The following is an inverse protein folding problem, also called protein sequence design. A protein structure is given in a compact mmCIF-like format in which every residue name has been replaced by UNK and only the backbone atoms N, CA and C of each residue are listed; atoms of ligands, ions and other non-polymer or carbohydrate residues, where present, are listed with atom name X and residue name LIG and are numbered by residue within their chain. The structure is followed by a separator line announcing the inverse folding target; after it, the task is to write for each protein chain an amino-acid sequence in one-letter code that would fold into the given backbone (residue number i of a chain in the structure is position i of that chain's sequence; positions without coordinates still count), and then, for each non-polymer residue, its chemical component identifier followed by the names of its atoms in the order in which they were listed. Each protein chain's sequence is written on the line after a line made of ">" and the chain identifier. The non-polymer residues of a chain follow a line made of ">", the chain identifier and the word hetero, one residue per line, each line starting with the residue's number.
data_IF_703474601946
#
_entry.id   IF_703474601946
#
_cell.length_a   1.000
_cell.length_b   1.000
_cell.length_c   1.000
_cell.angle_alpha   90.00
_cell.angle_beta   90.00
_cell.angle_gamma   90.00
#
_symmetry.space_group_name_H-M   'P 1'
#
loop_
_entity.id
_entity.type
_entity.pdbx_description
1 polymer ?
#
# COMPACT_ATOMS: atom_id res chain seq x y z
N UNK A 1 -26.31 -0.65 -15.40
CA UNK A 1 -25.28 -1.42 -14.75
C UNK A 1 -24.50 -2.41 -16.09
N UNK A 2 -23.54 -2.49 -16.30
CA UNK A 2 -22.66 -2.72 -17.42
C UNK A 2 -22.73 -4.36 -17.26
N UNK A 3 -22.79 -5.13 -18.48
CA UNK A 3 -22.89 -6.98 -18.10
C UNK A 3 -22.16 -7.24 -18.28
N UNK A 4 -21.19 -7.95 -17.30
CA UNK A 4 -19.71 -8.84 -17.97
C UNK A 4 -19.84 -10.25 -18.21
N UNK A 5 -19.51 -10.24 -19.30
CA UNK A 5 -19.33 -11.82 -20.00
C UNK A 5 -18.16 -12.30 -19.67
N UNK A 6 -17.95 -13.67 -20.15
CA UNK A 6 -16.86 -14.35 -20.44
C UNK A 6 -16.33 -14.79 -21.67
N UNK A 7 -15.32 -14.43 -22.19
CA UNK A 7 -14.70 -14.56 -23.80
C UNK A 7 -13.41 -14.90 -23.81
N UNK A 8 -13.16 -16.43 -24.24
CA UNK A 8 -12.05 -16.54 -24.07
C UNK A 8 -10.87 -17.29 -22.93
N UNK A 9 -12.21 -17.56 -22.04
CA UNK A 9 -11.50 -17.11 -20.16
C UNK A 9 -11.36 -16.51 -19.79
N UNK A 10 -11.27 -15.28 -20.15
CA UNK A 10 -11.33 -13.83 -20.12
C UNK A 10 -12.31 -13.18 -19.20
N UNK A 11 -12.91 -12.31 -18.70
CA UNK A 11 -13.86 -11.86 -18.19
C UNK A 11 -13.50 -10.21 -19.24
N UNK A 12 -14.95 -9.70 -19.42
CA UNK A 12 -14.96 -8.89 -20.46
C UNK A 12 -16.10 -8.10 -20.88
N UNK A 13 -16.13 -6.55 -20.66
CA UNK A 13 -16.88 -5.70 -20.72
C UNK A 13 -17.79 -5.31 -22.26
N UNK A 14 -18.97 -5.97 -22.61
CA UNK A 14 -19.19 -5.06 -24.11
C UNK A 14 -19.37 -4.10 -24.31
N UNK A 15 -18.56 -3.33 -25.11
CA UNK A 15 -18.29 -2.09 -25.63
C UNK A 15 -19.09 -1.73 -27.08
N UNK A 16 -20.19 -1.10 -27.01
CA UNK A 16 -20.65 -0.68 -28.25
C UNK A 16 -19.61 0.49 -28.97
N UNK A 17 -19.07 0.41 -30.12
CA UNK A 17 -18.35 1.61 -30.99
C UNK A 17 -19.35 2.64 -31.10
N UNK A 18 -19.21 3.68 -30.69
CA UNK A 18 -19.57 5.05 -31.13
C UNK A 18 -19.12 5.36 -32.49
N UNK A 19 -20.94 5.42 -33.29
CA UNK A 19 -21.10 5.20 -35.06
C UNK A 19 -21.20 4.31 -35.40
N UNK A 20 -20.98 3.13 -34.97
CA UNK A 20 -21.82 1.80 -35.54
C UNK A 20 -22.30 0.93 -34.73
N UNK A 21 -23.62 1.11 -35.13
CA UNK A 21 -24.55 0.47 -34.48
C UNK A 21 -24.64 -1.26 -34.67
N UNK A 22 -23.76 -1.81 -35.14
CA UNK A 22 -23.84 -3.21 -34.90
C UNK A 22 -22.11 -3.68 -34.36
N UNK A 23 -21.31 -2.93 -34.66
CA UNK A 23 -19.86 -2.83 -33.74
C UNK A 23 -19.84 -2.63 -32.53
N UNK A 24 -19.24 -4.48 -31.90
CA UNK A 24 -19.09 -4.68 -30.58
C UNK A 24 -17.75 -4.92 -30.49
N UNK A 25 -17.10 -3.98 -29.29
CA UNK A 25 -15.89 -4.52 -28.73
C UNK A 25 -16.07 -5.03 -27.56
N UNK A 26 -14.96 -5.84 -27.26
CA UNK A 26 -14.77 -6.69 -25.50
C UNK A 26 -13.76 -5.68 -25.24
N UNK A 27 -14.07 -5.23 -24.48
CA UNK A 27 -12.68 -4.82 -23.35
C UNK A 27 -12.33 -5.79 -21.91
N UNK A 28 -10.85 -6.61 -22.14
CA UNK A 28 -11.04 -7.68 -20.91
C UNK A 28 -10.89 -6.80 -19.68
N UNK A 29 -11.22 -7.34 -18.74
CA UNK A 29 -11.38 -6.98 -17.31
C UNK A 29 -10.18 -7.89 -16.48
N UNK A 30 -9.05 -7.37 -15.92
CA UNK A 30 -8.07 -7.76 -15.81
C UNK A 30 -8.78 -8.78 -14.01
N UNK A 31 -8.30 -9.98 -13.85
CA UNK A 31 -9.00 -11.26 -13.14
C UNK A 31 -8.27 -9.65 -12.12
N UNK A 32 -9.25 -10.07 -10.63
CA UNK A 32 -9.20 -9.60 -9.14
C UNK A 32 -8.58 -10.44 -8.49
N UNK A 33 -7.19 -9.84 -7.46
CA UNK A 33 -6.85 -11.04 -6.95
C UNK A 33 -7.53 -12.13 -5.79
N UNK A 34 -7.34 -12.76 -5.94
CA UNK A 34 -7.98 -13.60 -4.76
C UNK A 34 -7.67 -13.61 -3.64
N UNK A 35 -8.59 -13.51 -2.37
CA UNK A 35 -8.75 -13.14 -1.01
C UNK A 35 -7.20 -13.53 -0.36
N UNK A 36 -6.86 -14.79 -0.31
CA UNK A 36 -5.15 -14.95 0.01
C UNK A 36 -4.16 -14.04 -0.92
N UNK A 37 -4.02 -13.60 -2.03
CA UNK A 37 -3.31 -12.87 -2.68
C UNK A 37 -3.21 -11.39 -2.08
N UNK A 38 -4.47 -10.86 -1.44
CA UNK A 38 -4.16 -9.83 -0.11
C UNK A 38 -3.35 -9.73 0.53
N UNK A 39 -2.58 -8.59 0.43
CA UNK A 39 -1.80 -7.95 2.04
C UNK A 39 -2.97 -7.07 2.03
N UNK A 40 -3.00 -6.80 3.68
CA UNK A 40 -4.04 -5.55 4.24
C UNK A 40 -2.91 -4.88 5.05
N UNK A 41 -2.91 -3.51 5.01
CA UNK A 41 -1.82 -2.72 5.27
C UNK A 41 -2.02 -1.69 6.38
N UNK A 42 -1.87 -1.40 7.66
CA UNK A 42 -2.93 -0.89 8.54
C UNK A 42 -1.99 0.38 8.58
N UNK A 43 -2.65 1.57 8.73
CA UNK A 43 -1.98 2.34 8.97
C UNK A 43 -2.68 3.36 10.05
N UNK A 44 -1.54 3.99 11.29
CA UNK A 44 -2.07 4.79 12.68
C UNK A 44 -1.64 6.07 11.84
N UNK A 45 -2.26 7.14 12.34
CA UNK A 45 -1.29 8.18 11.97
C UNK A 45 -1.48 9.01 13.14
N UNK A 46 -0.26 10.00 13.66
CA UNK A 46 -0.68 11.13 14.60
C UNK A 46 0.22 12.30 14.43
N UNK A 47 -0.45 13.21 14.42
CA UNK A 47 0.26 15.03 14.69
C UNK A 47 0.48 15.40 15.87
N UNK A 48 1.87 15.94 15.88
CA UNK A 48 2.73 16.58 16.97
C UNK A 48 1.83 17.69 17.36
N UNK A 49 1.33 17.89 18.76
CA UNK A 49 0.75 18.56 19.38
C UNK A 49 1.05 20.33 18.84
N UNK A 50 2.26 20.77 19.28
CA UNK A 50 3.15 22.10 18.91
C UNK A 50 2.85 22.28 17.08
N UNK A 51 3.03 20.94 16.33
CA UNK A 51 3.26 21.59 14.97
C UNK A 51 2.40 20.75 13.87
N UNK A 52 1.59 20.92 13.43
CA UNK A 52 1.14 20.20 12.50
C UNK A 52 0.85 19.49 11.49
N UNK A 53 2.16 19.72 11.30
CA UNK A 53 2.81 19.49 9.77
C UNK A 53 3.90 18.71 10.09
N UNK A 54 4.10 18.45 11.21
CA UNK A 54 5.16 17.14 11.53
C UNK A 54 4.15 15.71 12.03
N UNK A 55 4.05 14.70 11.55
CA UNK A 55 3.47 13.66 11.82
C UNK A 55 3.96 12.67 11.85
N UNK A 56 3.68 11.56 12.69
CA UNK A 56 3.91 9.98 13.02
C UNK A 56 3.36 9.31 12.54
N UNK A 57 3.23 8.78 11.26
CA UNK A 57 2.55 7.41 10.26
C UNK A 57 3.43 5.91 11.20
N UNK A 58 2.40 5.44 11.50
CA UNK A 58 2.63 3.85 12.00
C UNK A 58 2.00 2.73 10.92
N UNK A 59 2.95 2.07 10.43
CA UNK A 59 2.41 1.36 9.26
C UNK A 59 2.45 -0.44 9.78
N UNK A 60 1.57 -0.98 9.75
CA UNK A 60 1.77 -2.73 10.36
C UNK A 60 1.23 -3.39 9.09
N UNK A 61 1.32 -4.45 8.65
CA UNK A 61 0.55 -5.66 8.34
C UNK A 61 -0.26 -6.71 8.54
N UNK A 62 -1.45 -6.41 8.82
CA UNK A 62 -2.50 -7.42 9.37
C UNK A 62 -2.13 -8.87 8.91
N UNK A 63 -1.45 -9.51 9.45
CA UNK A 63 -0.92 -10.83 9.28
C UNK A 63 -1.62 -12.09 10.10
N UNK A 64 -2.70 -12.74 9.80
CA UNK A 64 -3.24 -13.63 10.79
C UNK A 64 -2.42 -14.33 12.00
N UNK A 65 -0.98 -14.81 11.90
CA UNK A 65 -0.15 -15.76 12.41
C UNK A 65 1.32 -15.05 12.39
N UNK A 66 1.50 -14.04 12.28
CA UNK A 66 3.01 -13.82 11.88
C UNK A 66 3.71 -12.56 13.01
N UNK A 67 4.95 -12.42 13.59
CA UNK A 67 5.62 -11.71 14.01
C UNK A 67 5.11 -10.36 13.50
N UNK A 68 4.34 -9.01 14.21
CA UNK A 68 4.29 -7.89 13.88
C UNK A 68 5.02 -6.99 13.58
N UNK A 69 5.61 -6.80 12.62
CA UNK A 69 6.48 -5.89 12.50
C UNK A 69 6.23 -4.75 11.70
N UNK A 70 6.04 -3.28 12.33
CA UNK A 70 5.84 -2.01 12.15
C UNK A 70 6.95 -1.09 11.86
N UNK A 71 6.32 -0.58 10.79
CA UNK A 71 7.54 0.69 10.18
C UNK A 71 6.97 2.03 11.31
N UNK A 72 7.83 2.89 11.41
CA UNK A 72 7.49 4.17 12.08
C UNK A 72 8.20 5.23 11.25
N UNK A 73 7.09 5.75 10.84
CA UNK A 73 7.72 7.05 9.92
C UNK A 73 7.29 7.99 10.75
N UNK A 74 8.14 9.62 10.45
CA UNK A 74 8.36 10.66 10.64
C UNK A 74 8.13 11.63 10.02
N UNK A 75 7.25 12.29 9.34
CA UNK A 75 6.81 13.01 8.51
C UNK A 75 6.98 14.31 8.55
N UNK A 76 7.04 15.86 7.85
CA UNK A 76 7.54 16.51 7.99
C UNK A 76 8.77 17.31 8.22
N UNK A 77 9.27 18.76 9.13
CA UNK A 77 10.49 18.72 9.31
C UNK A 77 10.08 18.79 11.25
N UNK A 78 10.88 18.64 11.60
CA UNK A 78 11.04 18.02 13.24
C UNK A 78 11.48 19.94 13.42
N UNK A 79 10.84 20.93 14.17
CA UNK A 79 10.96 22.24 14.24
C UNK A 79 12.01 21.82 16.21
N UNK A 80 12.03 20.57 17.19
CA UNK A 80 12.75 20.66 17.95
C UNK A 80 13.99 20.23 17.35
N UNK A 81 15.44 20.53 17.96
CA UNK A 81 16.44 19.51 18.12
C UNK A 81 16.48 18.31 18.50
N UNK A 82 17.07 17.06 18.03
CA UNK A 82 16.50 15.97 18.65
C UNK A 82 16.99 15.63 19.94
N UNK A 83 16.37 15.48 21.08
CA UNK A 83 16.94 15.60 22.52
C UNK A 83 18.08 14.79 22.45
N UNK A 84 19.31 15.45 22.58
CA UNK A 84 20.41 14.06 22.66
C UNK A 84 20.67 13.42 24.34
N UNK A 85 19.23 12.36 23.90
CA UNK A 85 19.33 11.42 24.82
C UNK A 85 20.16 10.15 24.07
N UNK A 86 21.24 9.93 24.57
CA UNK A 86 21.92 9.09 24.26
C UNK A 86 21.52 7.98 23.32
N UNK A 87 21.88 8.22 21.85
CA UNK A 87 21.81 7.31 20.54
C UNK A 87 22.35 6.52 21.18
N UNK A 88 21.28 5.16 21.52
CA UNK A 88 22.19 3.65 21.80
C UNK A 88 22.53 3.52 20.26
N UNK A 89 23.62 3.06 19.85
CA UNK A 89 25.01 3.03 19.00
C UNK A 89 23.90 1.84 18.30
N UNK A 90 23.30 2.15 17.13
CA UNK A 90 23.21 1.00 15.86
C UNK A 90 24.37 0.31 15.54
N UNK A 91 24.71 -0.89 16.35
CA UNK A 91 26.08 -1.44 16.55
C UNK A 91 26.18 -1.77 14.82
N UNK A 92 26.58 -1.31 13.78
CA UNK A 92 26.29 -1.58 12.81
C UNK A 92 27.92 -3.01 12.62
N UNK A 93 27.29 -3.87 12.81
CA UNK A 93 27.90 -5.48 12.80
C UNK A 93 28.15 -5.54 11.20
N UNK A 94 28.80 -4.84 10.36
CA UNK A 94 29.43 -5.25 8.91
C UNK A 94 30.58 -6.30 9.63
N UNK A 95 29.83 -7.69 9.27
CA UNK A 95 30.33 -8.70 9.03
C UNK A 95 30.70 -8.49 7.60
N UNK A 96 32.37 -8.46 7.71
CA UNK A 96 33.20 -8.41 6.58
C UNK A 96 34.01 -10.03 6.92
N UNK A 97 33.09 -11.22 6.34
CA UNK A 97 33.50 -12.73 6.35
C UNK A 97 35.27 -12.43 5.93
N UNK A 98 35.96 -13.00 6.02
CA UNK A 98 37.57 -13.02 5.70
C UNK A 98 37.52 -14.58 4.77
#
# INVERSE_FOLDING_TARGET
>A
MRKVLLKEGKSCFDRRQPGHKNKRSYISLESQPGPGEILILRRYYTKHTDNAKYQKRVSWLEIEQAMSCACHEYLGKCLLQPHRGKCWQARQLRKTET
#
